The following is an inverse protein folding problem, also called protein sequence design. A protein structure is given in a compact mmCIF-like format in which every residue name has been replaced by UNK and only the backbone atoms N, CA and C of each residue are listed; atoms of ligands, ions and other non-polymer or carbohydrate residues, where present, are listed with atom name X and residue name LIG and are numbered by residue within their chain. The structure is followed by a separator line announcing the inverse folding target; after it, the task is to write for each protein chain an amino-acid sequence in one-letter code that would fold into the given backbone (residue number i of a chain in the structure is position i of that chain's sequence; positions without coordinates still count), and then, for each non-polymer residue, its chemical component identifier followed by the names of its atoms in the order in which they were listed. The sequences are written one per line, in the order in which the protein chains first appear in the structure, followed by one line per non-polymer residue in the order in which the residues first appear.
data_IF_675653005961
#
_entry.id   IF_675653005961
#
_cell.length_a   1.000
_cell.length_b   1.000
_cell.length_c   1.000
_cell.angle_alpha   90.00
_cell.angle_beta   90.00
_cell.angle_gamma   90.00
#
_symmetry.space_group_name_H-M   'P 1'
#
loop_
_entity.id
_entity.type
_entity.pdbx_description
1 polymer ?
#
# COMPACT_ATOMS: atom_id res chain seq x y z
N UNK A 1 -2.61 28.86 -70.70
CA UNK A 1 -3.49 28.32 -69.39
C UNK A 1 -2.39 27.98 -68.86
N UNK A 2 -1.55 28.25 -68.18
CA UNK A 2 -1.03 28.25 -66.86
C UNK A 2 -1.10 27.78 -65.84
N UNK A 3 -1.03 26.02 -65.19
CA UNK A 3 -1.20 25.61 -64.02
C UNK A 3 0.05 25.81 -62.70
N UNK A 4 -0.12 26.53 -61.96
CA UNK A 4 0.96 26.47 -60.67
C UNK A 4 0.32 25.51 -60.03
N UNK A 5 1.25 24.66 -59.99
CA UNK A 5 0.89 23.79 -58.94
C UNK A 5 1.81 24.09 -57.38
N UNK A 6 1.43 24.29 -56.08
CA UNK A 6 1.79 24.70 -55.13
C UNK A 6 2.07 23.54 -54.52
N UNK A 7 3.24 23.01 -54.06
CA UNK A 7 4.41 22.32 -53.17
C UNK A 7 3.84 22.96 -51.84
N UNK A 8 3.11 22.39 -51.02
CA UNK A 8 3.36 22.27 -49.66
C UNK A 8 4.59 21.12 -48.26
N UNK A 9 5.64 22.27 -48.55
CA UNK A 9 6.79 21.71 -47.47
C UNK A 9 5.74 21.60 -46.02
N UNK A 10 5.56 20.52 -45.61
CA UNK A 10 5.40 20.11 -44.50
C UNK A 10 6.46 19.76 -43.57
N UNK A 11 7.38 20.74 -43.13
CA UNK A 11 8.28 20.63 -42.05
C UNK A 11 7.87 20.18 -40.32
N UNK A 12 8.56 18.66 -40.49
CA UNK A 12 8.00 17.76 -39.22
C UNK A 12 8.91 18.58 -37.98
N UNK A 13 8.74 19.08 -37.38
CA UNK A 13 9.63 19.33 -35.97
C UNK A 13 9.75 17.93 -35.14
N UNK A 14 10.64 17.61 -34.99
CA UNK A 14 11.41 16.31 -34.11
C UNK A 14 11.10 16.89 -32.77
N UNK A 15 10.77 16.99 -31.99
CA UNK A 15 10.58 17.32 -30.42
C UNK A 15 11.87 15.99 -29.85
N UNK A 16 13.10 16.36 -29.78
CA UNK A 16 13.99 15.52 -28.90
C UNK A 16 14.01 15.80 -27.12
N UNK A 17 13.05 14.48 -27.26
CA UNK A 17 12.65 14.50 -25.20
C UNK A 17 14.10 14.49 -24.79
N UNK A 18 15.12 15.44 -24.39
CA UNK A 18 16.16 15.54 -24.11
C UNK A 18 16.12 14.17 -22.20
N UNK A 19 16.03 13.37 -21.71
CA UNK A 19 16.38 13.09 -20.96
C UNK A 19 17.47 13.32 -20.00
N UNK A 20 16.95 14.33 -19.03
CA UNK A 20 18.00 14.72 -18.38
C UNK A 20 18.33 13.69 -17.59
N UNK A 21 19.76 13.93 -17.58
CA UNK A 21 20.66 12.87 -16.46
C UNK A 21 19.92 13.16 -15.19
N UNK A 22 19.50 12.18 -13.95
CA UNK A 22 19.41 11.75 -13.15
C UNK A 22 20.68 12.96 -12.35
N UNK A 23 19.67 13.76 -11.43
CA UNK A 23 20.07 15.14 -10.38
C UNK A 23 20.63 14.45 -8.90
N UNK A 24 22.11 14.51 -8.83
CA UNK A 24 22.41 13.60 -7.80
C UNK A 24 21.68 14.06 -6.49
N UNK A 25 21.36 13.25 -5.59
CA UNK A 25 20.63 13.29 -4.04
C UNK A 25 20.88 14.72 -3.58
N UNK A 26 20.19 15.53 -3.56
CA UNK A 26 21.09 16.81 -2.65
C UNK A 26 21.87 16.60 -1.33
N UNK A 27 23.09 17.23 -1.19
CA UNK A 27 23.97 16.96 -0.17
C UNK A 27 23.60 16.56 1.29
N UNK A 28 22.51 17.45 1.34
CA UNK A 28 21.73 17.42 3.11
C UNK A 28 20.92 15.96 2.54
N UNK A 29 20.19 15.37 1.91
CA UNK A 29 19.35 14.32 1.91
C UNK A 29 20.47 13.10 2.35
N UNK A 30 21.34 12.77 1.74
CA UNK A 30 22.24 12.39 2.10
C UNK A 30 23.02 12.21 3.63
N UNK A 31 23.04 13.03 4.01
CA UNK A 31 23.45 13.25 5.63
C UNK A 31 22.38 12.80 6.47
N UNK A 32 20.96 13.85 6.07
CA UNK A 32 19.91 13.26 7.02
C UNK A 32 19.99 11.28 7.19
N UNK A 33 19.99 11.04 6.25
CA UNK A 33 19.58 9.25 6.05
C UNK A 33 21.02 8.79 6.78
N UNK A 34 21.99 9.27 6.59
CA UNK A 34 23.04 8.99 7.32
C UNK A 34 22.61 8.83 8.95
N UNK A 35 22.06 9.33 9.19
CA UNK A 35 22.05 9.83 11.09
C UNK A 35 21.71 8.26 11.13
N UNK A 36 21.24 7.10 10.37
CA UNK A 36 19.85 6.05 10.51
C UNK A 36 21.79 4.53 10.21
N UNK A 37 22.68 5.20 10.06
CA UNK A 37 23.56 4.19 9.90
C UNK A 37 23.97 3.06 11.06
N UNK A 38 24.49 4.33 12.30
CA UNK A 38 24.64 3.12 13.66
C UNK A 38 23.30 3.26 14.77
N UNK A 39 22.31 2.59 14.32
CA UNK A 39 21.44 2.25 15.45
C UNK A 39 21.63 1.49 16.24
N UNK A 40 21.04 1.05 17.73
CA UNK A 40 21.25 0.35 19.03
C UNK A 40 20.21 -0.96 18.29
N UNK A 41 19.66 -0.62 17.19
CA UNK A 41 18.61 -2.01 16.93
C UNK A 41 19.24 -2.34 14.81
N UNK A 42 19.99 -3.32 14.40
CA UNK A 42 20.46 -3.28 13.13
C UNK A 42 19.29 -4.07 12.26
N UNK A 43 18.16 -3.39 12.70
CA UNK A 43 17.02 -4.05 11.80
C UNK A 43 16.25 -3.13 11.02
N UNK A 44 16.73 -1.85 10.95
CA UNK A 44 16.43 -1.10 9.59
C UNK A 44 17.55 -1.72 8.10
N UNK A 45 16.63 -1.55 7.10
CA UNK A 45 16.73 -2.48 6.16
C UNK A 45 17.43 -1.57 4.88
N UNK A 46 15.79 -0.58 4.61
CA UNK A 46 16.19 0.62 3.75
C UNK A 46 15.26 1.65 4.09
N UNK A 47 15.69 2.92 3.52
CA UNK A 47 14.95 4.70 2.61
C UNK A 47 15.74 4.67 2.16
N UNK A 48 13.67 4.50 1.13
CA UNK A 48 14.41 5.38 -0.67
C UNK A 48 13.37 6.52 -0.07
N UNK A 49 13.73 7.84 -0.75
CA UNK A 49 13.29 9.33 -0.57
C UNK A 49 12.54 9.59 -2.05
N UNK A 50 11.43 9.31 -2.27
CA UNK A 50 11.15 10.05 -3.99
C UNK A 50 10.73 11.28 -3.72
N UNK A 51 11.20 12.50 -4.74
CA UNK A 51 10.17 13.91 -4.75
C UNK A 51 10.56 14.03 -6.51
N UNK A 52 9.19 14.49 -6.98
CA UNK A 52 8.65 14.50 -7.93
C UNK A 52 8.95 13.49 -9.07
N UNK A 53 8.57 12.21 -8.77
CA UNK A 53 9.28 11.57 -9.60
C UNK A 53 10.62 10.94 -9.53
N UNK A 54 11.23 11.43 -8.91
CA UNK A 54 12.64 11.18 -8.63
C UNK A 54 13.14 10.92 -7.59
N UNK A 55 14.28 9.79 -7.40
CA UNK A 55 14.67 9.19 -6.03
C UNK A 55 16.09 10.19 -5.49
N UNK A 56 15.84 11.01 -4.84
CA UNK A 56 16.26 11.98 -4.16
C UNK A 56 16.98 11.41 -3.32
N UNK A 57 16.81 10.49 -2.57
CA UNK A 57 17.65 9.91 -1.57
C UNK A 57 17.43 8.27 -1.80
N UNK A 58 18.33 7.12 -1.16
CA UNK A 58 18.47 6.16 -1.15
C UNK A 58 19.65 5.81 -0.44
N UNK A 59 19.33 4.37 0.82
CA UNK A 59 20.11 4.03 1.33
C UNK A 59 19.83 2.98 1.93
N UNK A 60 20.59 2.10 2.44
CA UNK A 60 20.57 0.74 2.97
C UNK A 60 21.74 0.53 3.90
N UNK A 61 21.20 -0.50 4.68
CA UNK A 61 21.39 -0.36 6.22
C UNK A 61 21.69 -1.47 6.25
N UNK A 62 22.52 -2.08 7.58
CA UNK A 62 23.05 -3.12 8.35
C UNK A 62 22.99 -4.02 7.35
N UNK A 63 23.56 -4.06 6.40
CA UNK A 63 23.89 -4.89 5.34
C UNK A 63 22.47 -5.54 4.20
N UNK A 64 22.16 -4.83 4.58
CA UNK A 64 20.57 -4.99 3.62
C UNK A 64 21.39 -4.20 1.92
N UNK A 65 20.87 -5.08 0.70
CA UNK A 65 21.06 -4.38 -0.35
C UNK A 65 20.14 -4.07 -1.48
N UNK A 66 20.36 -2.73 -2.54
CA UNK A 66 19.14 -2.98 -3.47
C UNK A 66 18.33 -4.12 -4.10
N UNK A 67 18.84 -5.08 -4.11
CA UNK A 67 18.42 -6.59 -4.84
C UNK A 67 17.25 -7.17 -3.72
N UNK A 68 17.83 -6.61 -3.01
CA UNK A 68 17.01 -7.58 -1.50
C UNK A 68 15.25 -7.23 -1.53
N UNK A 69 15.12 -8.33 -1.14
CA UNK A 69 13.65 -8.29 -1.19
C UNK A 69 13.46 -8.25 0.59
N UNK A 70 12.29 -7.38 0.90
CA UNK A 70 11.93 -7.31 2.36
C UNK A 70 10.37 -7.52 2.28
N UNK A 71 10.13 -8.39 3.10
CA UNK A 71 8.44 -8.44 3.62
C UNK A 71 8.08 -7.56 4.29
N UNK A 72 6.83 -6.97 3.85
CA UNK A 72 6.60 -5.73 4.33
C UNK A 72 5.26 -5.67 5.20
N UNK A 73 5.20 -6.65 5.50
CA UNK A 73 3.98 -7.39 6.53
C UNK A 73 2.57 -6.48 6.13
N UNK A 74 1.70 -5.47 6.91
CA UNK A 74 0.71 -5.39 6.87
C UNK A 74 0.59 -4.30 6.07
N UNK A 75 1.77 -3.63 5.53
CA UNK A 75 1.61 -2.73 4.38
C UNK A 75 1.60 -3.09 3.03
N UNK A 76 1.11 -4.44 2.87
CA UNK A 76 0.54 -5.29 1.91
C UNK A 76 -1.09 -5.16 1.79
N UNK A 77 -1.28 -4.71 2.92
CA UNK A 77 -3.01 -4.76 2.29
C UNK A 77 -3.49 -3.47 1.73
N UNK A 78 -2.34 -2.15 2.14
CA UNK A 78 -3.05 -1.51 0.75
C UNK A 78 -2.00 -1.25 -0.72
N UNK A 79 -1.65 -2.68 -0.77
CA UNK A 79 -1.51 -3.00 -2.07
C UNK A 79 -2.87 -3.69 -2.48
N UNK A 80 -3.51 -4.31 -1.74
CA UNK A 80 -4.22 -5.23 -1.83
C UNK A 80 -5.83 -4.19 -1.95
N UNK A 81 -5.97 -2.92 -1.71
CA UNK A 81 -6.31 -2.10 -1.87
C UNK A 81 -6.77 -1.33 -3.06
N UNK A 82 -5.09 -1.61 -3.88
CA UNK A 82 -5.18 -0.80 -4.82
C UNK A 82 -5.83 -1.75 -6.20
N UNK A 83 -5.53 -2.99 -5.83
CA UNK A 83 -6.14 -4.37 -6.62
C UNK A 83 -7.84 -4.12 -6.80
N UNK A 84 -7.77 -3.89 -5.58
CA UNK A 84 -9.78 -3.71 -5.29
C UNK A 84 -9.71 -2.47 -5.92
N UNK A 85 -9.00 -1.63 -6.07
CA UNK A 85 -8.92 -0.19 -7.39
C UNK A 85 -9.41 -0.59 -8.88
N UNK A 86 -8.47 -1.22 -9.14
CA UNK A 86 -7.95 -1.83 -10.25
C UNK A 86 -9.28 -2.94 -10.63
N UNK A 87 -9.41 -3.75 -9.74
CA UNK A 87 -10.85 -4.74 -10.46
C UNK A 87 -12.14 -3.65 -10.36
N UNK A 88 -12.15 -2.80 -9.58
CA UNK A 88 -13.69 -2.07 -10.03
C UNK A 88 -13.46 -1.14 -10.96
N UNK A 89 -12.18 -0.18 -11.44
CA UNK A 89 -11.93 0.53 -12.36
C UNK A 89 -12.35 -0.40 -13.20
N UNK A 90 -12.19 -1.68 -13.60
CA UNK A 90 -12.38 -3.07 -14.98
C UNK A 90 -13.83 -3.47 -14.84
N UNK A 91 -14.68 -2.97 -13.65
CA UNK A 91 -16.04 -2.97 -13.82
C UNK A 91 -16.58 -4.44 -13.25
N UNK A 92 -14.89 -5.55 -12.66
CA UNK A 92 -15.34 -6.59 -12.02
C UNK A 92 -15.79 -6.26 -10.79
N UNK A 93 -16.21 -5.59 -10.12
CA UNK A 93 -16.56 -5.63 -8.28
C UNK A 93 -16.93 -4.32 -8.65
N UNK A 94 -17.70 -4.16 -6.97
CA UNK A 94 -18.75 -2.77 -6.75
C UNK A 94 -18.50 -2.78 -4.95
N UNK A 95 -17.69 -1.68 -4.70
CA UNK A 95 -17.24 -1.57 -3.06
C UNK A 95 -18.98 -1.98 -1.90
N UNK A 96 -19.69 -1.40 -2.74
CA UNK A 96 -21.19 -1.36 -1.74
C UNK A 96 -21.71 -2.77 -1.67
N UNK A 97 -21.52 -3.82 -2.62
CA UNK A 97 -22.03 -4.80 -2.96
C UNK A 97 -20.91 -5.86 -1.25
N UNK A 98 -21.89 -6.64 -0.96
CA UNK A 98 -21.90 -7.73 -0.17
C UNK A 98 -20.69 -8.79 -0.78
N UNK A 99 -20.02 -9.04 0.21
CA UNK A 99 -18.96 -10.53 -0.09
C UNK A 99 -19.60 -11.34 -0.77
N UNK A 100 -20.79 -12.16 -0.13
CA UNK A 100 -21.06 -13.11 -1.06
C UNK A 100 -21.37 -12.91 -2.65
N UNK A 101 -21.18 -11.75 -2.40
CA UNK A 101 -21.62 -11.47 -4.13
C UNK A 101 -20.68 -12.15 -5.00
N UNK A 102 -19.40 -12.06 -4.65
CA UNK A 102 -18.49 -12.47 -5.32
C UNK A 102 -17.44 -13.58 -4.74
N UNK A 103 -17.63 -13.93 -3.43
CA UNK A 103 -17.44 -15.11 -2.82
C UNK A 103 -18.71 -15.90 -2.15
N UNK A 104 -19.40 -16.60 -3.49
CA UNK A 104 -20.24 -17.78 -3.53
C UNK A 104 -20.51 -18.26 -1.96
N UNK A 105 -19.28 -18.76 -1.56
CA UNK A 105 -19.72 -20.02 -0.42
C UNK A 105 -19.65 -18.68 1.30
N UNK A 106 -19.51 -17.78 0.84
CA UNK A 106 -19.62 -16.91 2.29
C UNK A 106 -21.08 -16.44 2.58
N UNK A 107 -22.04 -17.17 1.48
CA UNK A 107 -23.63 -17.05 1.78
C UNK A 107 -23.87 -17.70 2.66
N UNK A 108 -24.49 -17.33 3.78
CA UNK A 108 -25.11 -18.07 4.85
C UNK A 108 -23.70 -17.71 6.46
N UNK A 109 -22.74 -17.39 6.02
CA UNK A 109 -21.92 -16.67 7.22
C UNK A 109 -21.97 -15.26 7.54
N UNK A 110 -21.33 -14.83 8.53
CA UNK A 110 -20.86 -13.62 9.13
C UNK A 110 -20.73 -12.19 8.42
N UNK A 111 -19.71 -13.21 7.64
CA UNK A 111 -18.84 -11.88 6.40
C UNK A 111 -19.93 -11.94 4.85
N UNK A 112 -21.01 -12.48 4.82
CA UNK A 112 -21.11 -12.94 3.56
C UNK A 112 -22.12 -11.68 3.09
N UNK A 113 -23.12 -10.98 4.15
CA UNK A 113 -23.41 -10.03 3.58
C UNK A 113 -22.92 -8.50 4.21
N UNK A 114 -21.67 -8.62 4.53
CA UNK A 114 -20.87 -7.57 4.77
C UNK A 114 -20.91 -6.28 3.41
N UNK A 115 -20.90 -5.59 3.15
CA UNK A 115 -20.49 -4.43 2.00
C UNK A 115 -18.17 -4.40 2.13
N UNK A 116 -17.71 -4.81 0.62
CA UNK A 116 -16.80 -4.70 0.79
C UNK A 116 -15.88 -2.97 1.11
N UNK A 117 -16.74 -1.99 1.07
CA UNK A 117 -16.30 -0.98 1.75
C UNK A 117 -16.39 -1.02 3.40
N UNK A 118 -16.98 -1.87 3.71
CA UNK A 118 -16.56 -2.19 5.39
C UNK A 118 -15.59 -3.31 5.84
N UNK A 119 -15.73 -4.25 4.87
CA UNK A 119 -14.34 -5.17 5.04
C UNK A 119 -13.26 -3.94 4.53
N UNK A 120 -12.70 -3.18 4.05
CA UNK A 120 -11.69 -2.52 3.48
C UNK A 120 -11.84 -1.09 4.14
N UNK A 121 -12.62 -0.69 4.97
CA UNK A 121 -12.12 0.02 6.28
C UNK A 121 -12.16 -0.29 8.09
N UNK A 122 -11.71 -2.31 7.53
CA UNK A 122 -11.72 -2.64 8.98
C UNK A 122 -13.03 -2.38 9.75
N UNK A 123 -14.14 -2.65 9.27
CA UNK A 123 -15.35 -2.26 10.31
C UNK A 123 -16.24 -3.51 9.76
N UNK A 124 -15.70 -4.52 9.41
CA UNK A 124 -16.50 -5.44 9.16
C UNK A 124 -17.78 -6.21 10.21
N UNK A 125 -17.26 -6.08 11.42
CA UNK A 125 -18.40 -6.47 12.36
C UNK A 125 -18.17 -7.83 13.02
N UNK A 126 -16.75 -8.28 12.49
CA UNK A 126 -16.93 -9.87 12.82
C UNK A 126 -15.95 -9.76 14.30
N UNK A 127 -15.94 -11.04 15.38
CA UNK A 127 -15.34 -11.38 16.33
C UNK A 127 -13.92 -11.45 15.67
N UNK A 128 -13.30 -10.44 15.18
CA UNK A 128 -11.82 -10.27 14.70
C UNK A 128 -10.76 -9.57 15.21
N UNK A 129 -10.03 -10.12 15.92
CA UNK A 129 -9.04 -9.19 16.77
C UNK A 129 -7.39 -9.68 16.66
N UNK A 130 -6.31 -9.15 16.14
CA UNK A 130 -5.26 -9.37 16.15
C UNK A 130 -4.45 -9.43 17.33
N UNK A 131 -4.93 -8.70 18.30
CA UNK A 131 -4.20 -8.53 19.35
C UNK A 131 -4.87 -9.53 20.62
N UNK A 132 -5.82 -9.58 20.43
CA UNK A 132 -5.90 -10.85 21.32
C UNK A 132 -5.79 -11.83 21.03
N UNK A 133 -5.26 -12.88 21.14
CA UNK A 133 -5.29 -14.70 20.71
C UNK A 133 -6.10 -15.47 20.89
N UNK A 134 -7.51 -15.48 22.06
CA UNK A 134 -8.30 -15.58 22.28
C UNK A 134 -9.68 -15.48 21.01
N UNK A 135 -9.81 -14.50 20.40
CA UNK A 135 -10.44 -13.55 19.67
C UNK A 135 -10.97 -14.94 18.55
N UNK A 136 -11.94 -15.36 18.13
CA UNK A 136 -12.33 -16.57 17.43
C UNK A 136 -11.99 -16.11 15.88
N UNK A 137 -11.29 -14.77 15.39
CA UNK A 137 -10.82 -14.42 14.15
C UNK A 137 -9.30 -13.65 13.71
N UNK A 138 -8.90 -14.66 15.01
CA UNK A 138 -7.38 -14.10 15.11
C UNK A 138 -6.21 -14.55 14.27
N UNK A 139 -5.54 -13.68 13.43
CA UNK A 139 -4.89 -14.19 12.37
C UNK A 139 -3.91 -15.18 12.49
N UNK A 140 -3.10 -15.26 13.47
CA UNK A 140 -2.58 -16.83 14.11
C UNK A 140 -3.15 -17.66 13.87
N UNK A 141 -4.28 -18.03 14.67
CA UNK A 141 -5.26 -19.16 14.31
C UNK A 141 -5.85 -19.03 13.01
N UNK A 142 -5.77 -18.23 12.19
CA UNK A 142 -6.72 -18.44 10.66
C UNK A 142 -5.21 -19.18 9.69
N UNK A 143 -3.91 -18.21 9.71
CA UNK A 143 -3.03 -18.98 9.42
C UNK A 143 -2.40 -20.23 9.83
N UNK A 144 -2.92 -20.51 10.96
CA UNK A 144 -2.49 -22.15 11.24
C UNK A 144 -3.78 -23.33 11.12
N UNK A 145 -4.85 -22.84 10.41
CA UNK A 145 -5.98 -23.40 9.71
C UNK A 145 -5.51 -23.84 8.87
N UNK A 146 -5.84 -25.54 8.41
CA UNK A 146 -5.79 -26.03 6.88
C UNK A 146 -6.44 -25.42 6.04
N UNK A 147 -7.47 -24.93 6.41
CA UNK A 147 -8.37 -24.35 5.03
C UNK A 147 -8.95 -23.19 6.07
N UNK A 148 -7.90 -21.79 5.67
CA UNK A 148 -8.43 -20.83 6.12
C UNK A 148 -9.97 -20.01 5.50
N UNK A 149 -9.85 -20.48 4.11
CA UNK A 149 -11.45 -19.94 3.64
C UNK A 149 -12.34 -20.02 4.45
N UNK A 150 -12.28 -21.77 4.87
CA UNK A 150 -13.56 -22.42 5.43
C UNK A 150 -13.41 -21.49 7.00
N UNK A 151 -12.63 -21.84 7.56
CA UNK A 151 -11.75 -21.06 8.67
C UNK A 151 -12.66 -19.64 8.81
N UNK A 152 -12.99 -18.49 8.16
CA UNK A 152 -13.12 -17.13 8.00
C UNK A 152 -14.73 -17.30 8.19
N UNK A 153 -15.17 -18.20 7.26
CA UNK A 153 -17.05 -18.58 7.06
C UNK A 153 -17.07 -18.89 8.28
N UNK A 154 -16.47 -19.48 9.29
CA UNK A 154 -16.84 -19.48 10.81
C UNK A 154 -17.28 -18.62 11.89
N UNK A 155 -16.07 -17.71 12.12
CA UNK A 155 -16.15 -16.37 12.44
C UNK A 155 -17.08 -15.74 12.69
N UNK A 156 -17.39 -15.42 13.92
CA UNK A 156 -19.21 -14.92 13.91
C UNK A 156 -19.17 -14.04 14.17
N UNK A 157 -20.12 -12.54 14.38
CA UNK A 157 -20.53 -11.49 14.47
C UNK A 157 -20.36 -10.72 15.59
N UNK A 158 -19.66 -9.95 15.79
CA UNK A 158 -19.28 -9.36 17.10
C UNK A 158 -20.05 -7.91 17.20
N UNK A 159 -20.75 -7.06 16.15
CA UNK A 159 -20.57 -5.82 15.98
C UNK A 159 -21.80 -5.45 14.64
N UNK A 160 -22.89 -4.57 14.26
CA UNK A 160 -23.43 -4.68 12.67
C UNK A 160 -21.95 -3.93 12.17
N UNK A 161 -22.01 -4.14 10.55
CA UNK A 161 -21.26 -4.23 10.03
C UNK A 161 -21.21 -2.68 9.69
N UNK A 162 -19.82 -1.71 9.62
CA UNK A 162 -19.76 -0.43 9.52
C UNK A 162 -19.84 0.19 10.74
N UNK A 163 -20.17 -0.11 11.75
CA UNK A 163 -20.36 0.62 12.90
C UNK A 163 -18.74 0.61 13.83
N UNK A 164 -18.38 -0.23 13.67
CA UNK A 164 -17.03 -0.57 14.81
C UNK A 164 -15.57 -0.40 14.20
N UNK A 165 -14.90 0.43 14.50
CA UNK A 165 -13.26 -0.09 13.59
C UNK A 165 -12.79 -1.23 14.60
N UNK A 166 -12.25 -2.32 13.80
CA UNK A 166 -11.07 -3.23 14.76
C UNK A 166 -10.56 -3.59 13.36
N UNK A 167 -8.88 -3.38 13.65
CA UNK A 167 -8.29 -3.89 12.94
C UNK A 167 -7.70 -5.09 13.08
N UNK A 168 -7.63 -5.83 12.06
CA UNK A 168 -7.60 -7.09 12.08
C UNK A 168 -7.38 -7.62 10.73
N UNK A 169 -6.27 -8.59 10.30
CA UNK A 169 -6.11 -9.34 9.38
C UNK A 169 -7.28 -10.23 8.61
N UNK A 170 -7.72 -10.85 9.15
CA UNK A 170 -8.77 -11.99 8.62
C UNK A 170 -9.62 -11.02 7.75
N UNK A 171 -9.87 -9.60 7.92
CA UNK A 171 -10.86 -9.27 6.72
C UNK A 171 -10.12 -8.52 6.09
N UNK A 172 -8.78 -8.40 5.81
CA UNK A 172 -8.09 -8.25 4.79
C UNK A 172 -8.08 -9.32 3.80
N UNK A 173 -7.94 -10.23 4.28
CA UNK A 173 -7.63 -12.05 3.84
C UNK A 173 -8.91 -11.67 2.61
N UNK A 174 -10.22 -11.19 3.83
CA UNK A 174 -11.04 -11.60 3.14
C UNK A 174 -11.31 -11.21 1.60
N UNK A 175 -10.71 -9.34 1.56
CA UNK A 175 -10.53 -9.11 0.22
C UNK A 175 -9.68 -9.48 -0.73
N UNK A 176 -8.67 -10.19 0.29
CA UNK A 176 -7.71 -10.67 -1.11
C UNK A 176 -8.58 -12.08 -1.83
N UNK A 177 -9.58 -12.51 -1.25
CA UNK A 177 -10.05 -13.69 -2.15
C UNK A 177 -11.35 -13.23 -2.64
N UNK A 178 -11.85 -12.10 -2.15
CA UNK A 178 -12.89 -11.39 -3.09
C UNK A 178 -12.26 -10.81 -4.10
N UNK A 179 -11.19 -10.38 -3.99
CA UNK A 179 -10.32 -10.06 -5.77
C UNK A 179 -10.52 -10.93 -6.56
N UNK A 180 -9.39 -12.08 -5.75
CA UNK A 180 -9.64 -13.41 -6.47
C UNK A 180 -10.92 -13.95 -7.51
N UNK A 181 -11.78 -14.29 -6.53
CA UNK A 181 -13.02 -14.32 -7.21
C UNK A 181 -13.84 -14.04 -8.30
N UNK A 182 -13.89 -12.27 -7.96
CA UNK A 182 -14.30 -11.14 -9.07
C UNK A 182 -13.25 -11.50 -10.01
N UNK A 183 -11.90 -11.74 -10.33
CA UNK A 183 -11.48 -11.34 -11.29
C UNK A 183 -11.12 -12.94 -12.11
N UNK A 184 -11.64 -14.06 -11.57
CA UNK A 184 -11.37 -15.22 -11.90
C UNK A 184 -10.09 -15.91 -12.36
N UNK A 185 -9.06 -15.35 -11.20
CA UNK A 185 -7.59 -15.93 -11.38
C UNK A 185 -7.18 -15.17 -9.94
N UNK A 186 -5.81 -16.14 -9.56
CA UNK A 186 -5.12 -15.72 -8.24
C UNK A 186 -4.74 -14.06 -8.24
N UNK A 187 -5.06 -13.99 -6.94
CA UNK A 187 -4.78 -12.06 -6.66
C UNK A 187 -3.01 -11.58 -6.76
N UNK A 188 -2.27 -12.51 -7.01
CA UNK A 188 -1.09 -12.08 -7.40
C UNK A 188 -0.51 -12.33 -8.49
N UNK A 189 -1.13 -13.03 -9.65
CA UNK A 189 -1.25 -12.93 -11.09
C UNK A 189 -2.08 -11.88 -11.17
N UNK A 190 -2.95 -11.08 -10.61
CA UNK A 190 -3.75 -10.09 -11.14
C UNK A 190 -3.32 -8.97 -10.77
N UNK A 191 -1.59 -9.24 -9.57
CA UNK A 191 -1.25 -8.00 -9.30
C UNK A 191 -0.26 -7.95 -10.68
N UNK A 192 0.55 -8.96 -10.69
CA UNK A 192 1.76 -9.05 -12.54
C UNK A 192 0.98 -8.55 -12.61
N UNK A 193 0.16 -8.46 -13.53
CA UNK A 193 -0.96 -8.09 -14.90
C UNK A 193 -0.83 -6.47 -14.84
N UNK A 194 -1.56 -6.54 -13.56
CA UNK A 194 -2.04 -4.81 -13.99
C UNK A 194 -1.70 -3.76 -13.02
N UNK A 195 -0.68 -4.03 -12.11
CA UNK A 195 0.04 -3.27 -11.50
C UNK A 195 2.16 -3.25 -11.10
N UNK A 196 1.95 -4.52 -11.07
CA UNK A 196 3.86 -4.72 -10.86
C UNK A 196 4.19 -4.57 -12.59
N UNK A 197 3.99 -5.47 -13.10
CA UNK A 197 4.24 -5.54 -14.88
C UNK A 197 4.58 -3.64 -15.06
N UNK A 198 3.37 -3.41 -15.08
CA UNK A 198 3.01 -2.23 -15.57
C UNK A 198 3.87 -0.66 -14.86
N UNK A 199 4.38 -1.20 -13.58
CA UNK A 199 5.42 -0.05 -12.83
C UNK A 199 7.05 -0.82 -12.77
N UNK A 200 6.74 -1.56 -14.03
CA UNK A 200 8.56 -1.91 -13.94
C UNK A 200 8.74 -2.66 -12.52
N UNK A 201 7.86 -3.54 -11.41
CA UNK A 201 8.48 -4.13 -10.52
C UNK A 201 8.42 -5.62 -10.99
N UNK A 202 9.66 -6.01 -11.47
CA UNK A 202 9.77 -7.37 -11.77
C UNK A 202 10.23 -8.98 -10.62
N UNK A 203 10.61 -8.00 -9.60
CA UNK A 203 11.39 -8.94 -8.70
C UNK A 203 10.58 -8.81 -7.68
N UNK A 204 9.33 -10.05 -7.15
CA UNK A 204 8.61 -9.73 -5.50
C UNK A 204 7.91 -11.23 -5.13
N UNK A 205 8.06 -11.26 -3.88
CA UNK A 205 7.49 -12.76 -3.81
C UNK A 205 5.79 -12.08 -2.90
N UNK A 206 4.87 -12.76 -3.23
CA UNK A 206 3.76 -12.80 -1.80
C UNK A 206 3.32 -13.82 -1.84
N UNK A 207 3.16 -14.52 -0.73
CA UNK A 207 3.16 -15.71 0.46
C UNK A 207 1.34 -16.08 0.10
N UNK A 208 1.22 -17.41 0.05
CA UNK A 208 -0.11 -17.77 -0.30
C UNK A 208 -0.71 -18.65 1.41
N UNK A 209 -1.25 -18.89 1.40
CA UNK A 209 -1.64 -19.38 2.93
C UNK A 209 -1.96 -21.41 2.00
N UNK A 210 -2.39 -22.02 2.93
CA UNK A 210 -2.19 -23.69 2.95
C UNK A 210 -3.49 -24.10 1.92
N UNK A 211 -4.35 -23.16 1.40
CA UNK A 211 -5.15 -23.44 0.37
C UNK A 211 -4.96 -22.90 -0.93
N UNK A 212 -4.01 -22.30 -0.73
CA UNK A 212 -2.80 -21.70 -2.21
C UNK A 212 -3.63 -20.51 -2.54
N UNK A 213 -4.44 -19.72 -1.86
CA UNK A 213 -5.11 -18.30 -1.71
C UNK A 213 -3.85 -17.51 -1.34
N UNK A 214 -3.39 -16.10 -2.02
CA UNK A 214 -2.67 -15.19 -1.93
C UNK A 214 -2.85 -14.13 -0.54
N UNK A 215 -2.60 -13.93 0.35
CA UNK A 215 -2.51 -13.82 1.36
C UNK A 215 -2.97 -12.10 1.20
N UNK A 216 -4.15 -11.56 1.19
CA UNK A 216 -4.57 -10.45 1.22
C UNK A 216 -4.04 -8.97 2.13
N UNK A 217 -4.20 -10.29 3.19
CA UNK A 217 -3.84 -9.09 4.82
C UNK A 217 -1.70 -8.83 4.53
N UNK A 218 -1.17 -9.44 3.81
CA UNK A 218 0.17 -8.88 4.06
C UNK A 218 1.13 -10.38 3.19
N UNK A 219 2.38 -10.11 3.97
CA UNK A 219 3.29 -10.70 3.75
C UNK A 219 3.89 -10.69 2.04
N UNK A 220 3.84 -10.23 1.56
CA UNK A 220 4.21 -9.16 0.10
C UNK A 220 5.70 -8.71 0.38
N UNK A 221 6.73 -9.45 -0.62
CA UNK A 221 8.22 -8.72 -0.66
C UNK A 221 8.56 -8.28 -1.46
N UNK A 222 8.97 -7.47 -1.14
CA UNK A 222 9.30 -5.88 -2.49
C UNK A 222 10.79 -5.45 -2.05
N UNK A 223 11.59 -5.17 -3.58
CA UNK A 223 13.23 -4.27 -3.12
C UNK A 223 12.22 -2.95 -2.62
N UNK A 224 13.05 -2.31 -1.75
CA UNK A 224 12.67 -0.79 -0.95
C UNK A 224 12.46 0.26 -2.36
N UNK A 225 12.99 -0.27 -3.57
CA UNK A 225 13.34 0.72 -4.59
C UNK A 225 11.34 0.69 -5.30
N UNK A 226 11.10 -0.52 -5.41
CA UNK A 226 9.55 -1.03 -6.06
C UNK A 226 8.47 -0.59 -5.05
N UNK A 227 8.50 -0.27 -3.83
CA UNK A 227 7.66 0.17 -2.55
C UNK A 227 7.90 1.34 -2.63
N UNK A 228 8.53 2.13 -2.84
CA UNK A 228 8.79 3.53 -2.73
C UNK A 228 7.79 3.65 -4.31
N UNK A 229 8.19 3.04 -5.21
CA UNK A 229 6.89 3.10 -7.20
C UNK A 229 5.95 3.41 -6.52
N UNK A 230 5.22 2.39 -5.59
CA UNK A 230 4.04 2.26 -5.66
C UNK A 230 3.59 3.01 -4.97
N UNK A 231 4.06 3.86 -3.90
CA UNK A 231 3.91 5.03 -3.23
C UNK A 231 4.23 6.64 -4.39
N UNK A 232 4.57 6.48 -5.09
CA UNK A 232 5.17 7.37 -6.33
C UNK A 232 3.47 7.20 -7.39
N UNK A 233 3.23 6.41 -7.40
CA UNK A 233 1.91 6.06 -8.49
C UNK A 233 1.43 6.48 -7.31
N UNK A 234 0.67 5.98 -6.69
CA UNK A 234 -0.64 6.81 -5.51
C UNK A 234 -0.68 8.29 -5.33
N UNK A 235 0.95 8.89 -5.15
CA UNK A 235 1.08 10.22 -5.07
C UNK A 235 0.72 11.11 -6.48
N UNK A 236 0.94 9.98 -7.56
CA UNK A 236 0.64 10.80 -8.68
C UNK A 236 -1.00 10.44 -9.10
N UNK A 237 -1.82 10.38 -8.33
CA UNK A 237 -2.94 10.45 -8.86
C UNK A 237 -3.40 8.40 -9.53
N UNK A 238 -2.90 7.39 -9.12
CA UNK A 238 -2.29 6.61 -10.07
C UNK A 238 -1.96 6.73 -11.15
N UNK A 239 -0.99 7.03 -11.80
CA UNK A 239 -0.66 7.65 -12.78
C UNK A 239 0.94 7.11 -12.82
N UNK A 240 1.96 6.32 -13.39
CA UNK A 240 3.24 5.93 -13.27
C UNK A 240 3.58 6.19 -14.75
N UNK A 241 4.72 6.69 -15.56
CA UNK A 241 5.44 6.79 -16.32
C UNK A 241 4.77 7.15 -17.62
N UNK A 242 3.42 8.18 -17.23
CA UNK A 242 2.15 8.63 -18.18
C UNK A 242 1.07 7.39 -18.51
N UNK A 243 1.53 6.44 -18.05
CA UNK A 243 0.01 5.03 -17.94
C UNK A 243 -0.82 5.38 -16.50
N UNK A 244 -1.90 5.28 -17.03
CA UNK A 244 -2.54 5.09 -15.77
C UNK A 244 -2.88 4.00 -15.37
N UNK A 245 -2.68 3.68 -13.66
CA UNK A 245 -2.77 2.00 -13.29
C UNK A 245 -4.03 1.93 -12.66
N UNK A 246 -4.58 3.23 -11.70
CA UNK A 246 -5.46 2.87 -11.00
C UNK A 246 -6.29 4.32 -11.80
N UNK A 247 -8.00 4.33 -11.45
CA UNK A 247 -8.44 5.53 -11.02
C UNK A 247 -8.08 6.71 -9.99
N UNK A 248 -8.11 7.90 -10.33
CA UNK A 248 -7.70 8.71 -9.20
C UNK A 248 -8.80 8.93 -8.48
N UNK A 249 -10.31 8.86 -8.71
CA UNK A 249 -11.12 9.00 -8.33
C UNK A 249 -10.84 7.49 -7.46
N UNK A 250 -10.81 6.39 -7.49
CA UNK A 250 -10.35 5.27 -6.28
C UNK A 250 -9.63 6.39 -5.27
N UNK A 251 -8.27 6.43 -5.95
CA UNK A 251 -6.91 7.04 -4.84
C UNK A 251 -8.14 7.81 -3.61
N UNK A 252 -8.26 8.54 -4.08
CA UNK A 252 -9.32 9.98 -3.27
C UNK A 252 -10.18 9.17 -2.66
N UNK A 253 -10.70 8.18 -3.00
CA UNK A 253 -11.67 7.33 -1.55
C UNK A 253 -11.05 6.39 -0.97
N UNK A 254 -10.00 5.90 -1.21
CA UNK A 254 -9.09 5.02 -0.54
C UNK A 254 -7.96 5.52 0.45
N UNK A 255 -7.82 6.76 0.24
CA UNK A 255 -6.95 8.07 1.21
C UNK A 255 -7.67 8.33 2.13
N UNK A 256 -9.01 9.02 1.68
CA UNK A 256 -9.91 9.54 2.35
C UNK A 256 -10.06 9.22 3.96
N UNK A 257 -9.62 9.46 5.00
CA UNK A 257 -10.66 9.23 6.44
C UNK A 257 -11.57 8.21 6.41
N UNK A 258 -12.31 7.29 6.56
CA UNK A 258 -13.71 6.80 6.53
C UNK A 258 -14.03 6.60 8.19
N UNK A 259 -12.76 6.46 9.17
CA UNK A 259 -12.96 6.42 10.75
C UNK A 259 -11.46 6.97 11.15
N UNK A 260 -12.05 7.58 12.03
CA UNK A 260 -11.21 8.56 13.28
C UNK A 260 -10.33 7.04 14.05
N UNK A 261 -9.60 6.95 14.30
CA UNK A 261 -8.71 5.91 15.01
C UNK A 261 -8.22 6.48 15.59
N UNK A 262 -7.53 7.72 16.13
CA UNK A 262 -6.57 8.32 17.05
C UNK A 262 -6.07 7.93 18.60
N UNK A 263 -7.74 7.41 18.87
CA UNK A 263 -7.66 6.82 20.47
C UNK A 263 -6.95 5.38 20.15
N UNK A 264 -7.11 4.85 19.11
CA UNK A 264 -6.88 2.97 19.06
C UNK A 264 -5.73 3.11 18.20
N UNK A 265 -4.78 3.60 18.07
CA UNK A 265 -3.72 3.93 17.08
C UNK A 265 -2.76 5.08 17.44
N UNK A 266 -1.59 5.00 18.41
CA UNK A 266 -0.88 6.26 18.55
C UNK A 266 -0.23 6.45 17.10
N UNK A 267 0.04 6.18 15.91
CA UNK A 267 0.67 6.25 15.02
C UNK A 267 -0.17 6.79 13.67
N UNK A 268 -1.98 7.21 13.51
CA UNK A 268 -2.41 7.55 13.04
C UNK A 268 -3.88 8.15 13.54
N UNK A 269 -4.36 9.15 12.86
CA UNK A 269 -5.20 9.94 13.48
C UNK A 269 -6.81 9.26 12.65
N UNK A 270 -6.86 8.45 11.19
CA UNK A 270 -7.66 8.31 10.61
C UNK A 270 -7.13 6.99 9.58
N UNK A 271 -8.55 6.10 9.01
CA UNK A 271 -8.48 4.99 8.44
C UNK A 271 -8.84 4.92 7.08
N UNK A 272 -8.77 4.53 6.48
CA UNK A 272 -9.26 4.77 4.61
C UNK A 272 -9.48 3.35 4.05
N UNK A 273 -9.37 2.75 3.19
CA UNK A 273 -9.56 1.50 2.85
C UNK A 273 -7.60 0.79 2.91
N UNK A 274 -7.37 0.39 3.35
CA UNK A 274 -5.90 -0.26 4.26
C UNK A 274 -4.89 1.04 3.87
N UNK A 275 -5.36 2.22 4.24
CA UNK A 275 -4.48 3.31 4.45
C UNK A 275 -4.98 4.31 5.55
N UNK A 276 -3.55 4.93 6.29
CA UNK A 276 -3.76 5.74 7.00
C UNK A 276 -3.33 7.10 7.20
N UNK A 277 -3.77 7.71 7.75
CA UNK A 277 -3.72 9.51 8.09
C UNK A 277 -3.47 9.86 9.16
N UNK A 278 -2.43 10.68 9.07
CA UNK A 278 -1.83 11.99 9.97
C UNK A 278 -1.16 12.91 9.60
N UNK A 279 -1.59 14.02 10.46
CA UNK A 279 -1.09 15.31 10.32
C UNK A 279 0.16 15.43 11.25
N UNK A 280 1.38 15.72 10.40
CA UNK A 280 2.54 15.84 10.95
C UNK A 280 3.06 17.38 11.52
N UNK A 281 3.06 18.10 12.59
CA UNK A 281 3.85 19.44 12.85
C UNK A 281 5.43 19.06 12.38
N UNK A 282 5.89 19.82 11.42
CA UNK A 282 6.81 19.69 11.00
C UNK A 282 7.57 21.22 11.44
N UNK A 283 8.37 21.70 11.90
CA UNK A 283 8.67 23.57 12.64
C UNK A 283 7.50 24.05 12.48
N UNK A 284 6.28 23.93 13.02
CA UNK A 284 5.07 24.95 13.04
C UNK A 284 4.62 24.93 11.98
N UNK A 285 4.47 23.65 11.10
CA UNK A 285 3.54 23.65 9.73
C UNK A 285 2.97 22.68 9.94
N UNK A 286 1.43 22.12 9.81
CA UNK A 286 0.95 20.70 9.36
C UNK A 286 0.80 20.49 8.41
N UNK A 287 1.31 19.08 8.09
CA UNK A 287 1.50 18.44 6.80
C UNK A 287 0.80 16.96 6.72
N UNK A 288 -0.19 17.06 6.44
CA UNK A 288 -0.74 15.84 6.30
C UNK A 288 0.00 14.72 5.26
N UNK A 289 -0.11 13.52 5.57
CA UNK A 289 0.34 12.19 4.91
C UNK A 289 -0.65 11.11 5.33
N UNK A 290 -0.80 10.32 4.32
CA UNK A 290 -0.86 9.45 4.33
C UNK A 290 -0.26 8.12 3.94
N UNK A 291 -0.43 6.93 4.81
CA UNK A 291 0.58 5.91 4.46
C UNK A 291 -0.02 4.51 4.46
N UNK A 292 1.20 3.80 3.79
CA UNK A 292 0.66 2.42 4.31
C UNK A 292 1.36 1.81 5.49
N UNK A 293 1.43 1.06 6.34
CA UNK A 293 2.00 0.80 7.24
C UNK A 293 1.86 -1.10 7.91
N UNK A 294 3.34 -1.46 7.80
CA UNK A 294 3.42 -3.02 8.34
C UNK A 294 4.44 -2.82 9.37
N UNK A 295 3.96 -4.26 10.43
CA UNK A 295 5.10 -4.36 11.51
C UNK A 295 6.24 -4.61 11.31
N UNK A 296 7.05 -3.97 12.44
CA UNK A 296 8.69 -3.64 12.30
C UNK A 296 8.86 -1.71 11.83
N UNK A 297 7.61 -1.17 11.28
CA UNK A 297 8.44 -0.18 10.67
C UNK A 297 8.19 0.36 9.25
N UNK A 298 8.00 -1.07 8.57
CA UNK A 298 7.55 -0.85 6.74
C UNK A 298 6.80 -0.03 6.34
N UNK A 299 7.03 0.91 5.60
CA UNK A 299 6.36 1.97 5.69
C UNK A 299 6.18 2.78 4.21
N UNK A 300 5.20 3.05 3.82
CA UNK A 300 5.43 4.08 2.23
C UNK A 300 4.18 5.24 2.87
N UNK A 301 4.95 6.23 3.24
CA UNK A 301 4.65 7.98 3.36
C UNK A 301 3.91 8.32 2.23
N UNK A 302 3.31 8.65 1.81
CA UNK A 302 2.90 9.82 1.12
C UNK A 302 2.52 11.37 1.49
N UNK A 303 3.05 12.18 0.86
CA UNK A 303 2.75 13.35 1.34
C UNK A 303 3.11 14.31 0.08
N UNK A 304 1.44 14.50 -0.31
CA UNK A 304 1.20 15.23 -1.66
C UNK A 304 1.69 17.07 -1.86
N UNK A 305 1.44 17.70 -0.26
CA UNK A 305 2.18 18.63 -0.34
C UNK A 305 3.81 19.10 -0.73
N UNK A 306 4.44 18.29 -0.36
CA UNK A 306 5.86 17.95 -1.29
C UNK A 306 6.48 17.10 -2.12
N UNK A 307 5.03 16.69 -2.89
CA UNK A 307 5.63 15.92 -3.82
C UNK A 307 5.80 14.80 -3.67
N UNK A 308 6.13 14.35 -2.60
CA UNK A 308 7.55 13.12 -1.89
C UNK A 308 6.84 11.98 -1.75
N UNK A 309 7.55 10.90 -1.66
CA UNK A 309 7.40 9.85 -0.78
C UNK A 309 8.37 9.34 -0.16
N UNK A 310 8.51 8.69 0.96
CA UNK A 310 9.10 8.20 1.88
C UNK A 310 9.13 6.63 1.86
N UNK A 311 9.60 5.61 1.25
CA UNK A 311 9.09 4.63 1.64
C UNK A 311 10.51 3.60 2.86
N UNK A 312 10.34 3.31 3.73
CA UNK A 312 11.08 2.17 4.71
C UNK A 312 10.83 1.10 4.48
N UNK A 313 12.04 0.01 4.91
CA UNK A 313 11.57 -1.00 5.74
C UNK A 313 12.65 -1.45 6.30
N UNK A 314 12.14 -2.62 6.80
CA UNK A 314 12.66 -2.83 8.06
C UNK A 314 12.31 -4.29 8.87
N UNK A 315 13.34 -4.74 9.08
CA UNK A 315 12.77 -6.39 10.00
C UNK A 315 12.79 -6.26 11.47
N UNK A 316 12.46 -5.34 12.00
CA UNK A 316 11.62 -4.79 13.54
C UNK A 316 10.29 -5.30 14.04
N UNK A 317 10.46 -6.62 13.39
CA UNK A 317 8.87 -7.40 13.44
C UNK A 317 8.67 -7.96 15.34
N UNK A 318 7.26 -7.26 15.28
CA UNK A 318 7.37 -7.32 17.03
C UNK A 318 7.50 -6.42 17.92
N UNK A 319 8.32 -5.44 17.63
CA UNK A 319 9.54 -4.35 18.07
C UNK A 319 8.23 -2.66 17.88
N UNK A 320 7.83 -2.41 18.80
CA UNK A 320 6.93 -0.98 18.60
C UNK A 320 8.07 -0.27 18.45
N UNK A 321 9.54 -0.11 18.63
CA UNK A 321 10.80 0.99 18.30
C UNK A 321 10.68 1.22 16.77
N UNK A 322 10.17 0.20 15.99
CA UNK A 322 10.41 0.34 14.66
C UNK A 322 8.92 1.02 13.92
N UNK A 323 8.15 1.30 14.58
CA UNK A 323 6.95 2.22 14.33
C UNK A 323 7.76 3.95 14.60
N UNK A 324 8.04 4.10 15.73
CA UNK A 324 8.32 5.24 16.17
C UNK A 324 9.65 5.43 15.11
N UNK A 325 10.71 4.83 15.06
CA UNK A 325 11.74 5.09 13.96
C UNK A 325 11.47 5.85 12.56
N UNK A 326 10.65 4.85 12.18
CA UNK A 326 10.20 4.98 10.79
C UNK A 326 9.14 6.38 10.96
N UNK A 327 8.51 6.88 11.87
CA UNK A 327 8.20 8.25 12.22
C UNK A 327 9.27 9.20 11.97
N UNK A 328 9.95 8.87 12.72
CA UNK A 328 11.15 9.52 12.93
C UNK A 328 11.90 9.89 12.03
N UNK A 329 12.07 8.96 11.03
CA UNK A 329 12.76 9.23 9.42
C UNK A 329 12.17 9.75 8.73
N UNK A 330 10.78 9.77 9.00
CA UNK A 330 10.41 10.82 7.75
C UNK A 330 10.00 12.15 8.49
N UNK A 331 10.06 12.45 9.69
CA UNK A 331 10.18 13.94 10.09
C UNK A 331 11.28 14.28 10.09
N UNK A 332 12.50 13.77 9.98
CA UNK A 332 13.95 14.13 9.45
C UNK A 332 13.89 14.45 7.76
N UNK A 333 13.42 13.58 7.37
CA UNK A 333 13.35 14.03 5.96
C UNK A 333 12.39 15.12 5.30
N UNK A 334 11.51 15.23 6.08
CA UNK A 334 10.29 16.40 5.94
C UNK A 334 11.34 17.69 6.53
N UNK A 335 11.93 17.67 7.63
CA UNK A 335 12.69 18.86 8.16
C UNK A 335 13.84 19.37 7.32
N UNK A 336 14.08 18.92 6.20
CA UNK A 336 15.12 18.91 5.60
C UNK A 336 15.19 19.17 4.01
N UNK A 337 13.33 19.09 3.60
CA UNK A 337 13.14 18.98 2.52
C UNK A 337 12.06 21.00 2.69
N UNK A 338 12.55 21.62 1.77
CA UNK A 338 11.34 22.90 1.59
C UNK A 338 9.99 22.68 1.38
#
# INVERSE_FOLDING_TARGET
MLRLSCLLLSSMFAVSGAHAAPALPPAGMTAVLARWDQTEHPDLRAVVVMQQGRVVGERYYNGATRDELHDVRSAGKSVTALLVGIARDQGRLKIDQPVQRYWKQATGSAIGPVALRDVLSMRSGLAADDENPDSPGNEDRMDEADDPKSFVLKVPRAAPPGTVYRYNSLTSYVAGVVVTEAVGKPMDVFARQYLFAPLGIERWQWARDASGITKGQGNLSLRARDFAILGEMVRNDGVYQGKRIVSAAWLRDALTPHVAIGDSDPYAEGYGYYWYAKTHDIKGTPVPVRFASGNGGNKIYVVPSRQMVVAITSSAYGKGYGQRRSEAILKAVLAATP
#
